data_IF_022336230989
#
_entry.id   IF_022336230989
#
_cell.length_a   1.000
_cell.length_b   1.000
_cell.length_c   1.000
_cell.angle_alpha   90.00
_cell.angle_beta   90.00
_cell.angle_gamma   90.00
#
_symmetry.space_group_name_H-M   'P 1'
#
loop_
_entity.id
_entity.type
_entity.pdbx_description
1 polymer ?
#
# COMPACT_ATOMS: atom_id res chain seq x y z
N UNK A 1 18.58 11.48 16.48
CA UNK A 1 17.93 10.50 15.39
C UNK A 1 17.63 9.10 16.31
N UNK A 2 16.51 8.65 15.69
CA UNK A 2 16.40 7.72 16.43
C UNK A 2 17.04 6.39 15.55
N UNK A 3 17.63 5.23 15.94
CA UNK A 3 18.99 4.01 15.69
C UNK A 3 17.64 2.98 15.47
N UNK A 4 17.25 2.66 14.84
CA UNK A 4 16.32 1.22 14.87
C UNK A 4 17.05 0.02 14.46
N UNK A 5 17.94 -0.89 14.69
CA UNK A 5 18.40 -2.17 14.43
C UNK A 5 17.28 -2.91 14.33
N UNK A 6 16.86 -3.21 12.81
CA UNK A 6 16.30 -4.54 12.72
C UNK A 6 17.74 -5.59 12.27
N UNK A 7 17.18 -6.45 13.24
CA UNK A 7 17.75 -8.03 12.80
C UNK A 7 17.47 -8.90 11.67
N UNK A 8 18.08 -9.32 10.77
CA UNK A 8 16.94 -9.87 9.53
C UNK A 8 17.52 -11.67 9.99
N UNK A 9 16.61 -12.33 10.36
CA UNK A 9 17.06 -14.24 10.82
C UNK A 9 15.64 -14.48 11.30
N UNK A 10 14.32 -14.40 10.04
CA UNK A 10 13.58 -15.37 10.65
C UNK A 10 12.83 -15.70 9.54
N UNK A 11 12.80 -17.42 8.71
CA UNK A 11 11.74 -17.17 8.39
C UNK A 11 10.08 -16.49 7.64
N UNK A 12 10.55 -15.96 6.20
CA UNK A 12 9.66 -15.09 6.26
C UNK A 12 7.92 -15.47 6.54
N UNK A 13 7.70 -14.44 7.52
CA UNK A 13 6.42 -14.99 8.38
C UNK A 13 4.98 -14.59 7.12
N UNK A 14 4.02 -15.45 7.80
CA UNK A 14 2.75 -15.18 6.69
C UNK A 14 2.46 -14.09 6.36
N UNK A 15 2.08 -13.34 5.48
CA UNK A 15 1.44 -12.04 5.25
C UNK A 15 0.04 -11.95 6.31
N UNK A 16 -0.68 -12.84 6.69
CA UNK A 16 -1.62 -12.55 8.02
C UNK A 16 -0.66 -12.12 9.23
N UNK A 17 0.64 -12.64 9.52
CA UNK A 17 1.27 -12.59 10.19
C UNK A 17 1.91 -11.40 10.57
N UNK A 18 2.37 -10.86 9.60
CA UNK A 18 3.03 -9.27 8.93
C UNK A 18 2.01 -8.32 9.23
N UNK A 19 0.85 -8.43 8.83
CA UNK A 19 -0.02 -7.39 9.36
C UNK A 19 -0.33 -7.52 10.38
N UNK A 20 -0.74 -8.65 11.29
CA UNK A 20 -0.81 -8.34 12.43
C UNK A 20 0.50 -7.33 13.78
N UNK A 21 1.80 -7.75 13.00
CA UNK A 21 2.74 -6.91 13.58
C UNK A 21 3.05 -5.33 13.33
N UNK A 22 2.28 -5.29 12.03
CA UNK A 22 1.70 -3.72 11.25
C UNK A 22 1.16 -2.59 11.93
N UNK A 23 -0.06 -3.31 12.50
CA UNK A 23 -1.08 -2.42 13.49
C UNK A 23 -1.27 -2.52 14.28
N UNK A 24 -2.18 -1.47 15.07
CA UNK A 24 -2.18 -1.80 16.57
C UNK A 24 -3.98 -2.59 16.47
N UNK A 25 -4.09 -3.25 17.82
CA UNK A 25 -5.18 -3.84 18.11
C UNK A 25 -6.25 -3.30 17.37
N UNK A 26 -6.32 -1.96 17.70
CA UNK A 26 -7.96 -1.39 16.57
C UNK A 26 -7.95 -1.24 15.73
N UNK A 27 -7.10 -1.07 14.93
CA UNK A 27 -6.86 -0.69 13.32
C UNK A 27 -6.98 -2.48 12.74
N UNK A 28 -6.31 -3.47 13.88
CA UNK A 28 -6.93 -5.03 13.27
C UNK A 28 -8.21 -5.08 13.44
N UNK A 29 -8.93 -4.86 14.37
CA UNK A 29 -10.18 -5.04 14.62
C UNK A 29 -11.50 -4.72 13.55
N UNK A 30 -11.17 -3.23 12.90
CA UNK A 30 -11.31 -2.80 11.71
C UNK A 30 -11.16 -3.27 10.61
N UNK A 31 -9.94 -3.97 10.55
CA UNK A 31 -9.64 -4.82 9.38
C UNK A 31 -10.66 -6.16 9.35
N UNK A 32 -10.44 -6.90 10.55
CA UNK A 32 -11.51 -7.88 10.70
C UNK A 32 -12.88 -7.97 10.43
N UNK A 33 -13.40 -6.60 10.56
CA UNK A 33 -15.08 -6.19 10.23
C UNK A 33 -15.15 -5.84 8.95
N UNK A 34 -14.34 -5.19 8.10
CA UNK A 34 -13.85 -5.05 6.83
C UNK A 34 -13.47 -5.96 6.00
N UNK A 35 -12.45 -6.69 6.70
CA UNK A 35 -12.47 -8.20 5.97
C UNK A 35 -13.99 -9.47 5.67
N UNK A 36 -14.57 -9.29 6.80
CA UNK A 36 -16.03 -10.18 6.81
C UNK A 36 -16.85 -9.85 5.87
N UNK A 37 -16.89 -8.09 5.53
CA UNK A 37 -17.77 -7.66 4.47
C UNK A 37 -17.52 -7.70 3.14
N UNK A 38 -15.70 -7.66 3.05
CA UNK A 38 -15.25 -7.47 1.45
C UNK A 38 -14.23 -8.52 1.91
N UNK A 39 -14.42 -9.65 1.90
CA UNK A 39 -13.27 -11.28 1.25
C UNK A 39 -12.11 -10.70 0.64
N UNK A 40 -12.45 -10.00 -0.30
CA UNK A 40 -11.50 -9.88 -1.85
C UNK A 40 -10.60 -8.89 -0.96
N UNK A 41 -10.48 -8.15 -0.40
CA UNK A 41 -9.70 -7.45 0.69
C UNK A 41 -8.82 -7.70 0.86
N UNK A 42 -8.59 -8.84 1.61
CA UNK A 42 -7.26 -9.21 2.86
C UNK A 42 -6.21 -9.65 1.63
N UNK A 43 -6.49 -10.46 0.35
CA UNK A 43 -5.09 -10.91 -0.54
C UNK A 43 -4.62 -9.58 -0.83
N UNK A 44 -5.00 -7.91 -1.36
CA UNK A 44 -4.76 -7.20 -1.06
C UNK A 44 -4.24 -6.33 -0.33
N UNK A 45 -4.71 -6.56 1.22
CA UNK A 45 -3.80 -5.99 2.11
C UNK A 45 -2.57 -7.15 2.17
N UNK A 46 -2.15 -8.43 2.06
CA UNK A 46 -1.19 -9.25 1.96
C UNK A 46 -0.51 -8.79 0.95
N UNK A 47 -0.97 -8.53 -0.25
CA UNK A 47 0.17 -8.28 -0.79
C UNK A 47 0.79 -6.52 -0.60
N UNK A 48 -0.21 -5.20 -0.37
CA UNK A 48 0.61 -4.24 -0.21
C UNK A 48 1.61 -4.39 1.57
N UNK A 49 1.02 -5.31 2.46
CA UNK A 49 2.26 -5.54 3.58
C UNK A 49 3.44 -6.09 3.45
N UNK A 50 3.00 -7.28 2.19
CA UNK A 50 4.32 -7.72 1.40
C UNK A 50 4.94 -6.74 0.93
N UNK A 51 4.97 -5.23 0.16
CA UNK A 51 5.27 -4.37 -0.53
C UNK A 51 6.52 -3.61 -0.08
N UNK A 52 5.60 -3.27 1.58
CA UNK A 52 6.10 -1.86 2.22
C UNK A 52 7.06 -2.57 3.64
N UNK A 53 6.45 -3.63 3.58
CA UNK A 53 7.01 -4.22 5.11
C UNK A 53 6.72 -4.35 6.14
N UNK A 54 6.39 -5.25 7.41
CA UNK A 54 5.73 -4.60 8.40
C UNK A 54 6.66 -3.56 9.51
N UNK A 55 7.72 -3.28 8.82
CA UNK A 55 8.38 -3.01 10.09
C UNK A 55 8.60 -1.01 9.83
N UNK A 56 8.71 -0.69 8.57
CA UNK A 56 8.48 0.43 8.16
C UNK A 56 7.79 1.58 8.81
N UNK A 57 7.89 2.83 9.33
CA UNK A 57 7.43 3.35 10.37
C UNK A 57 7.73 4.66 9.85
N UNK A 58 6.60 5.64 10.15
CA UNK A 58 6.94 7.06 9.58
C UNK A 58 7.19 7.96 11.02
N UNK A 59 8.63 8.53 11.27
CA UNK A 59 9.29 8.78 11.55
C UNK A 59 9.10 9.90 13.21
N UNK A 60 7.47 10.45 12.43
CA UNK A 60 6.54 11.65 13.10
C UNK A 60 5.45 10.84 13.67
N UNK A 61 4.97 9.57 13.68
CA UNK A 61 3.86 9.50 13.90
C UNK A 61 3.90 8.10 14.43
N UNK A 62 5.08 7.27 15.09
CA UNK A 62 5.30 6.09 15.87
C UNK A 62 3.86 4.83 15.27
N UNK A 63 3.79 4.82 14.08
CA UNK A 63 2.71 4.07 13.74
C UNK A 63 3.67 3.97 12.55
N UNK A 64 2.98 2.10 12.00
CA UNK A 64 3.63 1.62 10.55
C UNK A 64 3.19 2.48 9.53
N UNK A 65 3.83 2.27 8.12
CA UNK A 65 3.40 3.29 6.95
C UNK A 65 1.80 2.08 6.98
N UNK A 66 1.91 1.16 6.65
CA UNK A 66 0.87 0.11 6.60
C UNK A 66 -0.31 0.57 7.46
N UNK A 67 -0.18 1.00 8.39
CA UNK A 67 -1.18 0.99 8.93
C UNK A 67 -1.86 2.78 9.04
N UNK A 68 -0.84 3.45 8.56
CA UNK A 68 -1.38 4.88 8.58
C UNK A 68 -2.09 4.70 7.40
N UNK A 69 -1.55 4.11 6.45
CA UNK A 69 -2.69 4.07 4.63
C UNK A 69 -3.86 2.81 4.90
N UNK A 70 -4.05 2.11 5.29
CA UNK A 70 -4.88 1.10 5.95
C UNK A 70 -6.16 2.12 6.59
N UNK A 71 -5.54 2.57 7.60
CA UNK A 71 -6.34 3.26 8.80
C UNK A 71 -7.41 4.34 8.24
N UNK A 72 -6.65 5.16 7.19
CA UNK A 72 -6.86 6.49 6.75
C UNK A 72 -7.96 6.08 5.42
N UNK A 73 -7.53 4.71 4.61
CA UNK A 73 -8.55 4.54 3.79
C UNK A 73 -9.99 3.82 4.40
N UNK A 74 -9.65 3.01 5.35
CA UNK A 74 -11.17 2.75 5.72
C UNK A 74 -11.76 3.68 7.02
N UNK A 75 -11.24 4.90 7.48
CA UNK A 75 -11.90 5.96 7.88
C UNK A 75 -12.58 7.00 6.77
N UNK A 76 -11.46 7.57 6.17
CA UNK A 76 -12.24 8.05 4.94
C UNK A 76 -13.59 8.30 4.41
N UNK A 77 -13.69 6.66 4.12
CA UNK A 77 -14.82 6.29 2.85
C UNK A 77 -15.87 5.36 3.85
N UNK A 78 -16.32 5.23 5.05
CA UNK A 78 -17.12 5.01 5.76
C UNK A 78 -18.39 5.52 5.47
N UNK A 79 -18.93 6.32 4.88
CA UNK A 79 -19.75 7.07 4.21
C UNK A 79 -20.04 6.62 2.54
N UNK A 80 -18.89 6.77 1.87
CA UNK A 80 -19.17 6.33 0.47
C UNK A 80 -19.28 4.92 0.28
N UNK A 81 -18.56 4.13 1.17
CA UNK A 81 -18.87 2.78 0.94
C UNK A 81 -20.13 1.71 0.99
N UNK A 82 -20.94 3.09 2.49
CA UNK A 82 -22.33 2.96 2.39
C UNK A 82 -23.34 3.55 1.29
N UNK A 83 -22.85 4.13 0.54
CA UNK A 83 -23.45 4.69 -0.97
C UNK A 83 -23.46 3.58 -2.04
N UNK A 84 -22.43 2.99 -2.29
CA UNK A 84 -22.12 2.04 -3.09
C UNK A 84 -23.21 0.77 -3.36
N UNK A 85 -23.84 0.55 -4.80
CA UNK A 85 -24.79 -0.14 -4.78
C UNK A 85 -24.79 -1.77 -4.77
N UNK A 86 -23.41 -2.39 -5.37
CA UNK A 86 -22.69 -3.13 -5.17
C UNK A 86 -21.86 -3.74 -4.71
N UNK A 87 -21.23 -4.91 -3.76
CA UNK A 87 -19.73 -5.47 -3.52
C UNK A 87 -18.80 -5.07 -4.47
N UNK A 88 -19.34 -5.20 -5.76
CA UNK A 88 -17.83 -4.63 -6.57
C UNK A 88 -17.70 -3.54 -6.72
N UNK A 89 -18.61 -2.73 -6.55
CA UNK A 89 -18.30 -0.91 -6.21
C UNK A 89 -17.89 -0.41 -5.59
N UNK A 90 -18.43 -1.16 -3.99
CA UNK A 90 -17.23 -1.24 -2.62
C UNK A 90 -15.83 -1.37 -2.74
N UNK A 91 -15.53 -2.53 -3.27
CA UNK A 91 -13.95 -3.01 -3.63
C UNK A 91 -13.31 -2.25 -4.57
N UNK A 92 -13.58 -1.78 -5.38
CA UNK A 92 -13.34 -1.30 -6.34
C UNK A 92 -12.68 0.69 -5.83
N UNK A 93 -13.97 1.17 -5.07
CA UNK A 93 -14.04 2.50 -4.23
C UNK A 93 -12.65 2.12 -3.21
N UNK A 94 -12.83 1.55 -2.57
CA UNK A 94 -11.72 0.92 -1.15
C UNK A 94 -10.44 0.81 -1.99
N UNK A 95 -10.18 0.09 -2.97
CA UNK A 95 -9.10 0.24 -3.73
C UNK A 95 -8.30 1.65 -4.22
N UNK A 96 -9.42 2.43 -4.83
CA UNK A 96 -9.08 3.40 -5.41
C UNK A 96 -8.73 4.41 -4.32
N UNK A 97 -8.76 4.13 -3.03
CA UNK A 97 -8.62 5.02 -1.67
C UNK A 97 -7.58 4.48 -1.34
N UNK A 98 -7.44 3.38 -1.17
CA UNK A 98 -5.81 2.56 -0.46
C UNK A 98 -5.05 3.25 -1.06
N UNK A 99 -5.25 3.35 -2.53
CA UNK A 99 -4.05 3.80 -3.71
C UNK A 99 -3.64 5.43 -3.48
N UNK A 100 -4.77 6.34 -3.50
CA UNK A 100 -4.32 7.56 -2.98
C UNK A 100 -3.48 7.30 -1.63
N UNK A 101 -3.90 6.92 -0.49
CA UNK A 101 -3.24 6.76 0.93
C UNK A 101 -2.25 6.44 0.46
N UNK A 102 -1.73 5.58 -0.11
CA UNK A 102 -0.52 4.88 -0.43
C UNK A 102 0.44 5.79 -1.14
N UNK A 103 0.10 6.75 -1.61
CA UNK A 103 0.85 8.30 -2.16
C UNK A 103 1.88 8.74 -0.67
N UNK A 104 1.72 8.70 0.49
CA UNK A 104 2.60 8.66 1.15
C UNK A 104 3.72 8.01 1.44
N UNK A 105 3.67 6.81 0.68
CA UNK A 105 5.31 6.19 0.46
C UNK A 105 6.10 7.56 -0.14
N UNK A 106 5.74 7.97 -1.04
CA UNK A 106 6.87 9.41 -1.94
C UNK A 106 7.02 9.99 -0.69
N UNK A 107 6.52 10.07 0.44
CA UNK A 107 7.05 11.58 1.68
C UNK A 107 7.90 10.68 2.54
N UNK A 108 8.40 9.01 2.62
CA UNK A 108 9.41 8.78 2.72
C UNK A 108 10.69 8.05 1.91
N UNK A 109 11.86 8.68 2.35
CA UNK A 109 12.91 7.62 1.69
C UNK A 109 13.51 7.02 2.78
N UNK A 110 13.43 5.29 2.24
CA UNK A 110 14.34 4.66 3.12
C UNK A 110 15.47 3.91 2.51
N UNK A 111 16.63 4.09 2.92
CA UNK A 111 17.81 3.47 2.70
C UNK A 111 18.67 2.64 3.52
N UNK A 112 19.46 1.44 2.75
CA UNK A 112 19.97 0.80 3.47
C UNK A 112 21.82 1.51 3.40
N UNK A 113 22.34 1.22 4.46
CA UNK A 113 23.86 1.70 4.81
C UNK A 113 24.63 0.37 4.79
N UNK A 114 25.70 0.39 3.66
CA UNK A 114 26.39 -1.19 3.49
C UNK A 114 27.65 -0.56 3.60
N UNK A 115 28.30 -1.51 4.51
CA UNK A 115 29.82 -1.06 4.72
C UNK A 115 30.53 -1.10 3.78
N UNK A 116 31.44 0.02 3.52
CA UNK A 116 32.41 -0.39 2.44
C UNK A 116 31.58 -0.40 0.98
N UNK A 117 30.50 -0.21 0.71
CA UNK A 117 29.88 -0.13 -0.69
C UNK A 117 28.38 1.27 -1.09
N UNK A 118 28.47 1.66 0.27
CA UNK A 118 27.94 3.35 0.47
C UNK A 118 26.37 2.64 0.58
N UNK A 119 25.85 3.96 0.73
CA UNK A 119 23.79 3.67 1.05
C UNK A 119 23.54 3.67 -0.37
N UNK A 120 22.40 2.74 0.19
CA UNK A 120 21.24 2.37 -1.35
C UNK A 120 20.04 2.81 -0.92
N UNK A 121 19.02 3.56 -2.34
CA UNK A 121 17.70 4.41 -1.77
C UNK A 121 16.92 3.28 -2.39
N UNK A 122 15.80 3.15 -1.74
CA UNK A 122 14.60 1.77 -1.88
C UNK A 122 13.72 2.83 -2.87
N UNK A 123 13.93 2.33 -4.17
CA UNK A 123 12.86 2.67 -5.17
C UNK A 123 11.62 1.73 -5.09
N UNK A 124 10.51 2.42 -4.11
CA UNK A 124 9.14 2.10 -4.29
C UNK A 124 8.46 1.76 -5.40
N UNK A 125 8.81 2.37 -6.64
CA UNK A 125 8.25 2.08 -7.71
C UNK A 125 8.44 1.18 -8.71
N UNK A 126 10.04 0.97 -8.10
CA UNK A 126 10.69 -0.22 -9.04
C UNK A 126 10.69 -2.04 -8.54
N UNK A 127 10.51 -2.07 -7.07
CA UNK A 127 10.63 -2.89 -6.61
C UNK A 127 10.39 -2.89 -4.77
N UNK A 128 9.67 -4.36 -4.22
CA UNK A 128 8.98 -4.59 -2.86
C UNK A 128 10.37 -3.78 -1.94
N UNK A 129 9.99 -3.27 -0.55
CA UNK A 129 11.27 -3.56 0.27
C UNK A 129 11.75 -4.72 0.89
N UNK A 130 11.67 -6.26 0.64
CA UNK A 130 11.81 -7.22 0.42
C UNK A 130 12.79 -7.58 -0.08
N UNK A 131 12.39 -7.24 -1.72
CA UNK A 131 13.65 -7.90 -2.97
C UNK A 131 14.80 -6.83 -2.40
N UNK A 132 14.31 -5.53 -2.14
CA UNK A 132 15.56 -4.37 -1.65
C UNK A 132 16.40 -4.64 -0.59
N UNK A 133 15.79 -5.58 0.53
CA UNK A 133 16.48 -5.41 2.10
C UNK A 133 17.32 -6.52 1.61
N UNK A 134 18.91 -6.32 2.37
CA UNK A 134 19.82 -7.07 2.23
C UNK A 134 20.10 -7.68 3.61
N UNK A 135 20.58 -8.91 3.48
CA UNK A 135 21.43 -9.34 4.88
C UNK A 135 22.38 -8.68 5.01
N UNK A 136 22.86 -8.79 6.53
CA UNK A 136 23.88 -7.37 6.78
C UNK A 136 23.91 -6.14 6.76
N UNK A 137 22.43 -5.25 6.17
CA UNK A 137 22.23 -3.81 6.35
C UNK A 137 21.74 -3.25 7.10
N UNK A 138 21.68 -1.90 7.61
CA UNK A 138 21.42 -0.94 8.41
C UNK A 138 20.25 -0.74 7.78
N UNK A 139 18.64 -0.56 7.96
CA UNK A 139 18.08 0.31 7.37
C UNK A 139 18.08 1.60 8.24
N UNK A 140 17.58 2.65 7.25
CA UNK A 140 17.36 4.06 7.79
C UNK A 140 15.98 4.88 6.93
N UNK A 141 15.66 5.50 7.83
CA UNK A 141 13.95 6.17 7.31
C UNK A 141 13.96 7.04 7.73
N UNK A 142 13.34 8.20 6.82
CA UNK A 142 13.35 9.72 6.95
C UNK A 142 12.18 10.24 5.87
N UNK A 143 11.50 10.94 6.33
CA UNK A 143 10.59 11.88 5.75
C UNK A 143 10.83 12.97 5.15
N UNK A 144 10.52 12.74 3.66
CA UNK A 144 11.10 13.71 2.97
C UNK A 144 9.62 14.75 3.03
N UNK A 145 10.24 16.27 2.48
CA UNK A 145 9.97 17.33 2.65
C UNK A 145 9.58 17.83 1.44
N UNK A 146 8.19 17.07 0.62
CA UNK A 146 8.51 17.26 -0.92
C UNK A 146 6.85 18.23 -0.63
N UNK A 147 7.15 19.77 -1.40
CA UNK A 147 5.72 20.61 -1.66
C UNK A 147 4.72 19.80 -1.95
N UNK A 148 3.76 20.41 -1.58
CA UNK A 148 2.39 19.42 -1.79
C UNK A 148 1.45 19.63 -2.83
N UNK A 149 2.07 21.02 -3.44
CA UNK A 149 1.28 21.56 -4.88
C UNK A 149 1.89 21.05 -6.24
N UNK A 150 3.31 20.15 -6.23
CA UNK A 150 3.95 20.04 -6.77
C UNK A 150 3.42 18.08 -7.05
N UNK A 151 2.58 18.47 -6.20
CA UNK A 151 2.62 16.61 -6.02
C UNK A 151 1.52 15.97 -6.60
N UNK A 152 0.13 16.55 -7.24
CA UNK A 152 -1.33 16.10 -7.27
C UNK A 152 -1.51 15.21 -8.21
N UNK A 153 -0.35 15.67 -9.19
CA UNK A 153 -0.39 15.21 -10.70
C UNK A 153 0.68 13.56 -10.54
N UNK A 154 1.56 13.66 -10.17
CA UNK A 154 2.14 12.85 -9.41
C UNK A 154 1.52 11.84 -8.43
N UNK A 155 1.24 12.59 -7.52
CA UNK A 155 0.01 11.18 -6.63
C UNK A 155 -0.61 10.27 -7.39
N UNK A 156 -1.01 10.95 -8.30
CA UNK A 156 -2.65 10.10 -9.16
C UNK A 156 -1.68 9.18 -10.03
N UNK A 157 -0.69 9.91 -10.81
CA UNK A 157 0.22 9.17 -11.08
C UNK A 157 0.51 8.00 -10.53
N UNK A 158 1.40 8.27 -9.25
CA UNK A 158 1.56 7.08 -8.23
C UNK A 158 0.76 6.07 -7.71
N UNK A 159 -1.09 6.43 -7.33
CA UNK A 159 -2.10 5.69 -7.11
C UNK A 159 -2.10 4.55 -8.31
N UNK A 160 -1.76 4.95 -9.46
CA UNK A 160 -1.99 4.21 -10.79
C UNK A 160 -1.15 3.04 -10.71
N UNK A 161 0.46 3.73 -10.02
CA UNK A 161 1.39 2.20 -9.70
C UNK A 161 0.46 1.72 -9.59
N UNK A 162 0.71 1.98 -8.19
CA UNK A 162 0.16 1.05 -6.44
C UNK A 162 -1.28 0.09 -7.05
N UNK A 163 -2.27 0.37 -7.73
CA UNK A 163 -3.35 0.03 -8.25
C UNK A 163 -2.90 -1.45 -8.85
N UNK A 164 -2.19 -1.09 -9.96
CA UNK A 164 -1.12 -1.86 -11.04
C UNK A 164 -0.67 -3.54 -10.03
N UNK A 165 0.46 -2.75 -9.02
CA UNK A 165 0.97 -3.83 -8.16
C UNK A 165 0.02 -4.87 -7.46
N UNK A 166 -1.61 -3.99 -6.98
CA UNK A 166 -1.96 -4.79 -5.87
C UNK A 166 -3.17 -5.25 -7.00
N UNK A 167 -3.45 -4.87 -7.96
CA UNK A 167 -5.13 -5.19 -8.06
C UNK A 167 -4.45 -6.07 -9.55
N UNK A 168 -5.18 -7.41 -9.91
CA UNK A 168 -4.71 -8.95 -10.60
C UNK A 168 -6.23 -8.16 -12.16
N UNK A 169 -5.48 -9.22 -13.32
CA UNK A 169 -6.35 -8.82 -14.02
C UNK A 169 -8.20 -9.20 -13.82
N UNK A 170 -8.20 -10.45 -12.68
CA UNK A 170 -9.22 -10.64 -12.85
C UNK A 170 -10.01 -9.74 -11.72
N UNK A 171 -9.51 -9.19 -11.18
CA UNK A 171 -10.38 -7.93 -10.03
C UNK A 171 -10.39 -6.41 -10.66
N UNK A 172 -10.11 -6.36 -12.07
CA UNK A 172 -10.71 -5.58 -12.90
C UNK A 172 -11.78 -5.67 -13.30
N UNK A 173 -12.63 -6.29 -13.19
CA UNK A 173 -13.61 -6.40 -13.33
C UNK A 173 -15.05 -5.83 -12.69
N UNK A 174 -13.96 -5.20 -11.23
CA UNK A 174 -15.12 -4.53 -10.50
C UNK A 174 -14.83 -2.80 -10.49
N UNK A 175 -13.76 -2.54 -11.95
CA UNK A 175 -13.94 -1.56 -12.36
C UNK A 175 -14.56 -1.32 -13.58
N UNK A 176 -15.43 -2.33 -14.58
CA UNK A 176 -15.87 -2.16 -15.30
C UNK A 176 -15.20 -2.89 -16.60
N UNK A 177 -14.06 -3.57 -16.69
CA UNK A 177 -12.99 -3.86 -17.33
C UNK A 177 -13.64 -5.29 -17.70
N UNK A 178 -14.06 -6.05 -18.92
CA UNK A 178 -14.56 -7.45 -18.97
C UNK A 178 -13.64 -8.09 -18.51
N UNK A 179 -14.00 -9.82 -18.36
CA UNK A 179 -13.26 -10.53 -18.88
C UNK A 179 -12.74 -11.16 -19.65
N UNK A 180 -11.05 -11.63 -19.45
CA UNK A 180 -10.54 -12.11 -20.43
C UNK A 180 -11.70 -12.63 -21.92
N UNK A 181 -11.55 -12.46 -23.40
CA UNK A 181 -11.96 -12.92 -24.25
C UNK A 181 -13.54 -12.41 -24.63
N UNK A 182 -13.93 -11.40 -23.48
CA UNK A 182 -15.03 -10.22 -24.18
C UNK A 182 -14.64 -8.89 -24.52
N UNK A 183 -14.69 -8.75 -25.59
CA UNK A 183 -14.05 -7.49 -26.49
C UNK A 183 -14.91 -6.11 -26.27
N UNK A 184 -14.04 -5.36 -25.38
CA UNK A 184 -14.21 -4.11 -25.08
C UNK A 184 -12.86 -3.61 -25.09
N UNK A 185 -12.13 -3.02 -25.61
CA UNK A 185 -11.17 -2.24 -25.31
C UNK A 185 -11.30 -1.20 -24.44
N UNK A 186 -10.32 -0.83 -23.48
CA UNK A 186 -11.21 0.10 -22.28
C UNK A 186 -9.92 1.31 -22.46
N UNK A 187 -9.82 2.48 -22.40
CA UNK A 187 -8.11 2.92 -22.42
C UNK A 187 -8.66 3.19 -20.92
N UNK A 188 -6.71 3.22 -20.24
CA UNK A 188 -6.84 3.77 -18.97
C UNK A 188 -7.46 4.68 -18.31
N UNK A 189 -7.83 6.13 -19.29
CA UNK A 189 -8.84 6.35 -18.76
C UNK A 189 -9.71 6.46 -18.75
N UNK A 190 -10.72 5.24 -19.24
CA UNK A 190 -11.99 4.96 -19.21
C UNK A 190 -12.21 4.03 -17.72
N UNK A 191 -11.15 3.28 -17.38
CA UNK A 191 -11.41 2.62 -16.32
C UNK A 191 -11.37 3.43 -14.64
N UNK A 192 -10.07 4.22 -14.90
CA UNK A 192 -9.65 4.77 -13.78
C UNK A 192 -9.71 6.52 -13.19
N UNK A 193 -11.32 7.48 -14.43
CA UNK A 193 -11.69 7.97 -14.37
C UNK A 193 -13.56 8.23 -14.44
N UNK A 194 -13.85 7.50 -14.28
CA UNK A 194 -15.18 7.18 -13.99
C UNK A 194 -15.94 8.06 -12.77
N UNK A 195 -15.84 8.92 -12.53
CA UNK A 195 -16.55 9.64 -11.29
C UNK A 195 -16.74 9.27 -10.08
#
# INVERSE_FOLDING_TARGET
MKKIEVSTSKLADSPSTMIRKAVSSDTYQLLLALWGELPMIVVTHEKLISYIGPDIRFPSQNKTVFEVIITRSITSDLELFKKATSRNERYAKYLTKLAEEATELVNLTVWYHIRGKGDRVWDFLECSVFEFNKVGAVMHIKESNIDRHELDDIKKRFAYVVLSKFITRKELICFGVPPFGQNKNYTFKELFNAN
#
